data_IF_813250120027
#
_entry.id   IF_813250120027
#
_cell.length_a   1.000
_cell.length_b   1.000
_cell.length_c   1.000
_cell.angle_alpha   90.00
_cell.angle_beta   90.00
_cell.angle_gamma   90.00
#
_symmetry.space_group_name_H-M   'P 1'
#
loop_
_entity.id
_entity.type
_entity.pdbx_description
1 polymer ?
#
# COMPACT_ATOMS: atom_id res chain seq x y z
N UNK A 1 -25.27 2.62 8.70
CA UNK A 1 -23.82 2.73 8.98
C UNK A 1 -23.26 1.49 8.67
N UNK A 2 -23.78 0.47 8.71
CA UNK A 2 -22.78 -0.89 8.64
C UNK A 2 -22.53 -0.59 6.91
N UNK A 3 -23.19 -0.44 6.25
CA UNK A 3 -22.86 -0.20 4.39
C UNK A 3 -22.18 0.70 4.53
N UNK A 4 -22.18 1.82 5.04
CA UNK A 4 -20.99 2.95 4.67
C UNK A 4 -19.21 2.58 5.59
N UNK A 5 -19.72 1.45 6.29
CA UNK A 5 -18.72 1.20 6.82
C UNK A 5 -17.82 0.00 6.16
N UNK A 6 -18.91 -0.74 5.10
CA UNK A 6 -18.22 -1.47 4.16
C UNK A 6 -17.72 -1.08 2.90
N UNK A 7 -18.91 -0.25 2.54
CA UNK A 7 -18.04 1.05 1.53
C UNK A 7 -16.97 1.40 1.84
N UNK A 8 -16.99 2.13 2.94
CA UNK A 8 -15.35 2.92 2.74
C UNK A 8 -14.35 1.41 2.91
N UNK A 9 -14.30 0.68 3.47
CA UNK A 9 -13.35 -0.64 3.62
C UNK A 9 -13.28 -0.68 2.66
N UNK A 10 -14.20 -0.79 1.35
CA UNK A 10 -13.86 -1.60 0.32
C UNK A 10 -13.16 -0.29 -1.01
N UNK A 11 -13.44 0.69 -0.52
CA UNK A 11 -12.78 1.59 -1.18
C UNK A 11 -11.35 1.64 -0.77
N UNK A 12 -10.81 2.08 0.46
CA UNK A 12 -9.42 1.55 0.60
C UNK A 12 -9.38 0.59 0.72
N UNK A 13 -10.07 -0.73 0.23
CA UNK A 13 -9.28 -1.62 0.13
C UNK A 13 -8.74 -1.99 -1.57
N UNK A 14 -9.93 -1.64 -2.27
CA UNK A 14 -9.34 -0.95 -4.08
C UNK A 14 -8.12 -0.33 -3.69
N UNK A 15 -8.16 1.13 -3.53
CA UNK A 15 -7.13 1.77 -3.40
C UNK A 15 -5.44 1.59 -3.03
N UNK A 16 -5.66 0.30 -1.89
CA UNK A 16 -4.62 -0.31 -1.12
C UNK A 16 -3.87 -1.50 -2.38
N UNK A 17 -5.24 -2.16 -2.91
CA UNK A 17 -4.83 -3.46 -4.06
C UNK A 17 -4.05 -2.59 -5.70
N UNK A 18 -4.66 -1.44 -5.72
CA UNK A 18 -4.49 -0.70 -6.74
C UNK A 18 -2.75 -0.27 -6.46
N UNK A 19 -2.34 -0.03 -5.59
CA UNK A 19 -1.04 0.41 -5.12
C UNK A 19 -0.10 -0.61 -5.06
N UNK A 20 -0.86 -1.99 -4.79
CA UNK A 20 0.21 -3.03 -4.62
C UNK A 20 0.51 -3.61 -5.95
N UNK A 21 -0.58 -3.34 -6.72
CA UNK A 21 -0.95 -4.04 -8.31
C UNK A 21 0.42 -2.79 -9.27
N UNK A 22 -0.15 -1.75 -9.05
CA UNK A 22 1.40 -0.36 -9.22
C UNK A 22 2.54 -1.16 -8.92
N UNK A 23 2.80 -1.24 -8.18
CA UNK A 23 4.17 -1.64 -7.41
C UNK A 23 4.79 -2.99 -7.89
N UNK A 24 3.87 -3.85 -8.08
CA UNK A 24 4.08 -4.89 -8.76
C UNK A 24 3.99 -4.92 -10.04
N UNK A 25 3.94 -3.96 -10.67
CA UNK A 25 3.79 -3.73 -12.17
C UNK A 25 5.25 -3.05 -12.48
N UNK A 26 5.59 -1.79 -11.54
CA UNK A 26 6.36 -1.64 -11.93
C UNK A 26 7.58 -1.86 -11.44
N UNK A 27 7.96 -3.16 -10.47
CA UNK A 27 9.30 -3.95 -10.07
C UNK A 27 9.54 -4.89 -11.37
N UNK A 28 8.29 -5.10 -12.28
CA UNK A 28 8.57 -5.88 -13.44
C UNK A 28 8.71 -5.32 -14.31
N UNK A 29 8.55 -4.11 -13.96
CA UNK A 29 8.63 -2.98 -15.99
C UNK A 29 10.36 -2.47 -14.75
N UNK A 30 10.66 -2.41 -13.57
CA UNK A 30 12.29 -2.22 -13.65
C UNK A 30 13.03 -3.12 -14.03
N UNK A 31 12.72 -4.66 -13.58
CA UNK A 31 13.34 -5.46 -14.10
C UNK A 31 14.06 -5.62 -15.55
N UNK A 32 12.47 -5.51 -16.17
CA UNK A 32 12.93 -5.34 -17.83
C UNK A 32 14.04 -4.16 -18.54
N UNK A 33 13.33 -2.97 -17.44
CA UNK A 33 14.30 -1.96 -18.08
C UNK A 33 15.96 -2.00 -17.72
N UNK A 34 15.74 -2.46 -16.84
CA UNK A 34 17.44 -3.15 -16.12
C UNK A 34 18.45 -3.76 -17.60
N UNK A 35 17.30 -5.14 -17.73
CA UNK A 35 18.10 -6.05 -18.23
C UNK A 35 18.10 -5.88 -20.12
N UNK A 36 17.08 -4.01 -20.56
CA UNK A 36 17.38 -3.86 -21.66
C UNK A 36 18.07 -2.34 -21.62
N UNK A 37 19.12 -2.06 -20.80
CA UNK A 37 19.80 -1.20 -20.51
C UNK A 37 18.90 0.37 -20.88
N UNK A 38 18.10 0.22 -20.76
CA UNK A 38 17.08 1.47 -20.23
C UNK A 38 17.07 2.52 -19.02
N UNK A 39 17.69 1.86 -17.98
CA UNK A 39 17.57 2.34 -16.56
C UNK A 39 17.85 4.11 -16.33
N UNK A 40 18.80 4.53 -17.64
CA UNK A 40 19.22 5.67 -17.49
C UNK A 40 18.36 6.69 -17.97
N UNK A 41 17.43 6.36 -18.73
CA UNK A 41 16.48 7.30 -19.65
C UNK A 41 15.16 7.46 -18.54
N UNK A 42 14.74 6.33 -17.40
CA UNK A 42 13.90 6.29 -16.81
C UNK A 42 14.77 6.94 -15.32
N UNK A 43 15.88 7.34 -14.79
CA UNK A 43 16.42 7.97 -13.89
C UNK A 43 16.33 9.61 -14.37
N UNK A 44 16.42 9.68 -15.38
CA UNK A 44 15.93 11.71 -15.79
C UNK A 44 14.82 11.65 -15.77
N UNK A 45 14.28 10.92 -16.56
CA UNK A 45 12.59 10.88 -16.26
C UNK A 45 11.70 11.22 -14.43
N UNK A 46 12.26 10.30 -14.15
CA UNK A 46 11.92 10.27 -12.48
C UNK A 46 12.26 11.85 -11.95
N UNK A 47 13.53 12.80 -12.02
CA UNK A 47 13.96 13.86 -11.83
C UNK A 47 13.19 14.89 -12.42
N UNK A 48 12.93 14.81 -13.40
CA UNK A 48 11.69 15.56 -14.00
C UNK A 48 10.28 15.58 -13.63
N UNK A 49 10.21 14.92 -13.03
CA UNK A 49 8.50 14.37 -12.74
C UNK A 49 8.48 15.50 -11.27
N UNK A 50 7.77 16.31 -11.24
CA UNK A 50 7.30 17.69 -9.96
C UNK A 50 6.10 16.55 -9.61
N UNK A 51 5.79 16.49 -8.39
CA UNK A 51 4.96 16.40 -7.46
C UNK A 51 4.11 17.05 -7.08
N UNK A 52 2.56 16.40 -7.53
CA UNK A 52 1.44 17.63 -7.36
C UNK A 52 1.41 18.53 -5.99
N UNK A 53 0.90 19.64 -5.41
CA UNK A 53 0.80 20.15 -4.30
C UNK A 53 0.08 19.46 -2.86
N UNK A 54 -0.73 18.59 -3.42
CA UNK A 54 -1.21 17.54 -2.83
C UNK A 54 -0.76 16.83 -1.86
N UNK A 55 0.49 16.03 -2.88
CA UNK A 55 1.16 15.19 -2.42
C UNK A 55 2.19 15.53 -1.53
N UNK A 56 2.73 16.68 -1.35
CA UNK A 56 3.83 17.60 -0.30
C UNK A 56 3.83 17.02 0.92
N UNK A 57 2.22 17.58 1.82
CA UNK A 57 2.39 16.94 3.47
C UNK A 57 2.67 15.10 3.42
N UNK A 58 2.50 14.11 2.07
CA UNK A 58 2.48 13.44 2.25
C UNK A 58 4.52 12.45 2.16
N UNK A 59 4.69 13.51 1.39
CA UNK A 59 6.35 13.08 0.70
C UNK A 59 6.95 14.08 2.59
N UNK A 60 7.18 13.32 3.46
CA UNK A 60 7.98 13.49 4.27
C UNK A 60 9.34 13.20 4.41
N UNK A 61 10.21 14.04 5.24
CA UNK A 61 11.77 13.42 4.99
C UNK A 61 11.84 11.91 5.25
N UNK A 62 11.42 11.21 6.26
CA UNK A 62 11.73 9.83 6.59
C UNK A 62 11.01 8.98 5.22
N UNK A 63 9.75 9.08 4.60
CA UNK A 63 9.34 8.60 3.20
C UNK A 63 10.42 8.62 2.22
N UNK A 64 11.09 9.61 1.78
CA UNK A 64 12.05 10.08 1.03
C UNK A 64 13.37 9.08 1.76
N UNK A 65 13.49 9.46 2.43
CA UNK A 65 14.91 8.51 3.13
C UNK A 65 14.75 7.44 2.77
N UNK A 66 13.81 6.78 3.12
CA UNK A 66 13.06 5.08 3.14
C UNK A 66 13.45 4.89 1.28
N UNK A 67 12.50 5.49 0.71
CA UNK A 67 13.26 5.60 -0.62
C UNK A 67 14.19 5.55 -1.40
N UNK A 68 14.99 6.54 -1.04
CA UNK A 68 16.40 6.63 -1.31
C UNK A 68 17.46 5.39 -0.84
N UNK A 69 17.09 5.10 0.35
CA UNK A 69 18.24 3.80 0.81
C UNK A 69 17.88 2.48 -0.20
N UNK A 70 16.11 2.22 -0.39
CA UNK A 70 16.17 1.32 -0.63
C UNK A 70 16.33 1.26 -2.43
N UNK A 71 16.59 2.25 -3.36
CA UNK A 71 17.22 2.60 -4.27
C UNK A 71 18.81 2.21 -4.38
N UNK A 72 19.40 2.94 -3.41
CA UNK A 72 20.61 2.32 -3.05
C UNK A 72 21.03 1.07 -3.12
N UNK A 73 20.18 0.27 -1.86
CA UNK A 73 19.99 -0.88 -1.74
C UNK A 73 20.15 -2.04 -3.78
N UNK A 74 19.02 -0.93 -4.02
CA UNK A 74 18.80 -1.57 -5.47
C UNK A 74 19.78 -1.91 -6.25
N UNK A 75 20.73 -0.73 -6.57
CA UNK A 75 21.80 -0.19 -7.37
C UNK A 75 23.22 -0.99 -6.65
N UNK A 76 23.33 -1.24 -5.44
CA UNK A 76 24.44 -2.35 -4.88
C UNK A 76 24.06 -3.80 -5.21
N UNK A 77 22.53 -4.34 -5.08
CA UNK A 77 22.84 -5.62 -5.77
C UNK A 77 23.00 -5.76 -7.66
N UNK A 78 22.33 -4.81 -8.25
CA UNK A 78 22.75 -4.48 -9.58
C UNK A 78 24.18 -4.57 -10.16
N UNK A 79 24.73 -3.75 -9.15
CA UNK A 79 26.21 -3.60 -9.38
C UNK A 79 27.38 -4.26 -9.01
N UNK A 80 26.96 -5.48 -7.78
CA UNK A 80 27.81 -6.76 -7.16
C UNK A 80 27.62 -7.57 -8.29
N UNK A 81 27.24 -7.92 -9.75
CA UNK A 81 27.60 -8.69 -10.69
C UNK A 81 27.26 -10.47 -10.66
N UNK A 82 26.34 -10.37 -8.74
CA UNK A 82 26.09 -11.82 -8.74
C UNK A 82 25.00 -12.30 -8.82
N UNK A 83 25.04 -13.68 -9.54
CA UNK A 83 23.86 -14.28 -9.75
C UNK A 83 22.41 -14.21 -8.76
N UNK A 84 22.96 -14.27 -7.68
CA UNK A 84 22.01 -13.86 -6.34
C UNK A 84 21.41 -12.60 -6.87
N UNK A 85 21.93 -11.48 -7.23
CA UNK A 85 20.91 -10.30 -7.47
C UNK A 85 19.68 -10.91 -8.89
N UNK A 86 19.82 -11.16 -9.38
CA UNK A 86 18.69 -11.86 -10.24
C UNK A 86 17.42 -12.48 -9.29
N UNK A 87 18.03 -13.11 -8.64
CA UNK A 87 16.93 -14.29 -7.50
C UNK A 87 16.86 -13.32 -6.61
N UNK A 88 17.30 -12.10 -6.21
CA UNK A 88 16.59 -11.20 -4.93
C UNK A 88 15.91 -10.25 -5.24
N UNK A 89 16.31 -9.67 -6.63
CA UNK A 89 15.17 -8.94 -8.21
C UNK A 89 13.75 -10.19 -7.87
N UNK A 90 13.85 -11.38 -8.08
CA UNK A 90 12.90 -12.13 -8.90
C UNK A 90 11.78 -12.43 -7.09
N UNK A 91 12.10 -12.26 -5.84
CA UNK A 91 11.67 -11.67 -4.81
C UNK A 91 10.81 -10.86 -4.48
N UNK A 92 11.11 -9.69 -5.32
CA UNK A 92 10.18 -8.33 -5.23
C UNK A 92 9.13 -8.49 -5.27
N UNK A 93 8.55 -9.21 -6.46
CA UNK A 93 7.06 -9.56 -6.80
C UNK A 93 6.21 -10.67 -5.46
N UNK A 94 6.78 -11.19 -5.25
CA UNK A 94 6.56 -12.05 -4.20
C UNK A 94 6.53 -11.07 -2.79
N UNK A 95 7.08 -10.46 -2.85
CA UNK A 95 7.41 -9.56 -1.13
C UNK A 95 6.25 -8.44 -1.02
N UNK A 96 5.41 -7.92 -2.38
CA UNK A 96 4.81 -6.98 -2.76
C UNK A 96 3.70 -7.69 -2.50
N UNK A 97 3.20 -8.95 -2.73
CA UNK A 97 2.11 -9.32 -2.66
C UNK A 97 1.62 -10.12 -0.94
N UNK A 98 3.04 -10.05 -0.25
CA UNK A 98 2.94 -10.73 0.98
C UNK A 98 2.17 -8.99 2.02
N UNK A 99 3.48 -8.38 1.50
CA UNK A 99 2.74 -6.49 1.82
C UNK A 99 1.12 -6.27 2.04
N UNK A 100 1.03 -6.70 0.63
CA UNK A 100 -0.48 -6.46 0.12
C UNK A 100 -1.68 -7.09 1.20
N UNK A 101 -1.13 -8.71 0.90
CA UNK A 101 -2.13 -9.58 1.94
C UNK A 101 -1.84 -9.15 3.51
N UNK A 102 -0.92 -8.98 3.92
CA UNK A 102 -0.80 -8.08 5.54
C UNK A 102 -1.61 -6.97 5.32
N UNK A 103 -1.56 -5.83 4.65
CA UNK A 103 -2.02 -4.77 4.64
C UNK A 103 -3.47 -5.00 4.55
N UNK A 104 -4.26 -5.69 3.65
CA UNK A 104 -5.39 -6.08 3.50
C UNK A 104 -5.86 -6.98 5.14
N UNK A 105 -5.17 -7.68 5.18
CA UNK A 105 -5.77 -8.40 6.56
C UNK A 105 -6.05 -7.24 7.72
N UNK A 106 -5.03 -6.37 7.88
CA UNK A 106 -4.93 -5.69 8.73
C UNK A 106 -7.09 -4.49 8.58
N UNK A 107 -6.78 -4.20 7.30
CA UNK A 107 -7.89 -3.64 6.98
C UNK A 107 -9.02 -4.23 7.51
N UNK A 108 -9.16 -5.55 7.13
CA UNK A 108 -10.35 -6.56 7.31
C UNK A 108 -10.67 -6.83 9.21
N UNK A 109 -9.30 -6.69 10.07
CA UNK A 109 -9.56 -7.04 11.49
C UNK A 109 -10.12 -5.42 11.61
N UNK A 110 -9.21 -4.64 11.21
CA UNK A 110 -10.25 -3.00 12.02
C UNK A 110 -11.07 -2.72 11.52
N UNK A 111 -12.29 -3.51 10.50
CA UNK A 111 -13.44 -3.01 10.15
C UNK A 111 -14.26 -3.96 10.89
N UNK A 112 -13.67 -5.54 10.90
CA UNK A 112 -14.80 -6.15 12.02
C UNK A 112 -14.99 -5.69 13.46
N UNK A 113 -13.18 -5.34 13.68
CA UNK A 113 -13.36 -4.74 15.09
C UNK A 113 -14.03 -3.64 15.33
N UNK A 114 -14.34 -2.89 14.29
CA UNK A 114 -15.38 -1.44 14.50
C UNK A 114 -17.16 -2.16 14.10
N UNK A 115 -17.19 -3.09 13.23
CA UNK A 115 -18.42 -3.39 13.55
C UNK A 115 -18.94 -4.30 14.44
N UNK A 116 -17.95 -4.73 15.36
CA UNK A 116 -18.48 -5.42 16.79
C UNK A 116 -18.64 -4.64 17.40
N UNK A 117 -17.65 -3.22 17.76
CA UNK A 117 -17.73 -2.40 18.76
C UNK A 117 -19.22 -1.75 18.44
N UNK A 118 -19.60 -1.92 17.45
CA UNK A 118 -21.17 -0.56 16.99
C UNK A 118 -22.01 -1.93 17.15
N UNK A 119 -21.95 -2.68 17.19
CA UNK A 119 -23.09 -3.85 17.47
C UNK A 119 -23.31 -3.93 19.25
N UNK A 120 -21.91 -3.59 20.09
CA UNK A 120 -21.92 -3.95 21.63
C UNK A 120 -22.71 -2.53 22.12
N UNK A 121 -22.63 -1.45 21.47
CA UNK A 121 -23.50 -0.44 22.04
C UNK A 121 -24.76 -0.70 22.10
N UNK A 122 -25.15 -0.97 23.41
CA UNK A 122 -26.41 -1.03 23.95
C UNK A 122 -27.56 -0.04 23.14
N UNK A 123 -28.73 -0.76 22.14
CA UNK A 123 -29.92 -0.02 21.75
C UNK A 123 -30.72 1.01 22.90
N UNK A 124 -29.93 1.96 22.75
CA UNK A 124 -30.69 3.15 23.69
C UNK A 124 -32.32 3.72 23.33
N UNK A 125 -33.24 2.72 23.21
CA UNK A 125 -34.36 2.68 22.25
C UNK A 125 -35.29 1.97 22.01
N UNK A 126 -35.86 1.69 23.54
CA UNK A 126 -37.20 0.42 23.70
C UNK A 126 -38.01 1.45 25.06
N UNK A 127 -38.84 2.42 24.37
CA UNK A 127 -40.06 2.97 25.29
C UNK A 127 -41.11 1.56 25.02
N UNK A 128 -42.15 1.51 25.85
CA UNK A 128 -43.14 2.63 26.37
C UNK A 128 -43.16 2.24 27.96
N UNK A 129 -43.28 3.53 28.69
CA UNK A 129 -43.79 3.12 29.75
C UNK A 129 -45.26 3.81 30.04
N UNK A 130 -46.04 3.22 29.31
CA UNK A 130 -47.61 2.80 29.48
C UNK A 130 -47.17 1.84 30.85
N UNK A 131 -47.64 2.78 31.87
CA UNK A 131 -47.92 1.97 33.44
C UNK A 131 -49.48 2.45 34.02
N UNK A 132 -50.39 2.12 33.78
CA UNK A 132 -51.60 2.16 34.25
C UNK A 132 -51.80 2.21 35.99
N UNK A 133 -52.39 3.41 36.21
CA UNK A 133 -53.12 3.47 37.47
C UNK A 133 -53.15 5.05 37.50
#
# INVERSE_FOLDING_TARGET
>A
MKTLLWSLTGVFALVWSGLAWAAAGLVRWTVEALSTGRATELGKAAVEFKFPAWAEPFLDTGLLEMLQSFVRWLMEMAGTGAPMAGTAIGWLVPVVWVTWAFGLTVLIVIALLLNHLIKSLPRTGGGPAAATR
#
